data_IF_836250369566
#
_entry.id   IF_836250369566
#
_cell.length_a   1.000
_cell.length_b   1.000
_cell.length_c   1.000
_cell.angle_alpha   90.00
_cell.angle_beta   90.00
_cell.angle_gamma   90.00
#
_symmetry.space_group_name_H-M   'P 1'
#
loop_
_entity.id
_entity.type
_entity.pdbx_description
1 polymer ?
#
# COMPACT_ATOMS: atom_id res chain seq x y z
N UNK A 1 14.77 39.10 -25.81
CA UNK A 1 16.36 39.21 -25.95
C UNK A 1 17.25 38.90 -25.39
N UNK A 2 18.18 38.57 -25.22
CA UNK A 2 19.16 38.70 -23.91
C UNK A 2 19.84 40.14 -24.00
N UNK A 3 20.00 40.33 -22.29
CA UNK A 3 21.05 42.01 -22.16
C UNK A 3 22.33 41.26 -22.02
N UNK A 4 23.15 42.03 -22.33
CA UNK A 4 25.07 41.69 -22.11
C UNK A 4 25.46 42.62 -21.53
N UNK A 5 26.02 42.37 -20.02
CA UNK A 5 26.72 43.18 -19.63
C UNK A 5 28.41 42.86 -19.04
N UNK A 6 28.61 43.63 -19.73
CA UNK A 6 30.60 43.44 -19.03
C UNK A 6 31.29 43.91 -17.74
N UNK A 7 31.10 42.83 -16.96
CA UNK A 7 32.08 42.34 -15.60
C UNK A 7 33.45 42.58 -15.22
N UNK A 8 34.15 43.48 -15.46
CA UNK A 8 35.43 42.93 -15.16
C UNK A 8 36.07 41.79 -16.24
N UNK A 9 36.67 40.47 -15.91
CA UNK A 9 37.02 39.40 -16.91
C UNK A 9 35.70 38.82 -17.60
N UNK A 10 34.38 39.26 -17.35
CA UNK A 10 33.49 37.91 -17.37
C UNK A 10 32.36 38.81 -18.18
N UNK A 11 31.25 38.42 -18.64
CA UNK A 11 30.37 38.90 -19.06
C UNK A 11 28.69 38.21 -18.93
N UNK A 12 28.31 39.38 -17.85
CA UNK A 12 27.09 38.89 -17.56
C UNK A 12 25.75 38.84 -18.47
N UNK A 13 24.92 37.56 -18.87
CA UNK A 13 23.78 37.56 -20.15
C UNK A 13 22.49 37.03 -19.22
N UNK A 14 22.01 38.38 -19.47
CA UNK A 14 20.43 38.07 -18.64
C UNK A 14 19.34 38.02 -19.65
N UNK A 15 18.61 36.98 -19.31
CA UNK A 15 17.30 36.72 -20.26
C UNK A 15 16.28 37.17 -19.25
N UNK A 16 15.05 37.45 -20.04
CA UNK A 16 13.95 37.39 -19.34
C UNK A 16 12.52 36.59 -20.09
N UNK A 17 12.36 35.27 -18.67
CA UNK A 17 11.60 34.32 -19.23
C UNK A 17 10.44 34.39 -18.93
N UNK A 18 9.89 35.84 -19.10
CA UNK A 18 8.53 35.72 -18.88
C UNK A 18 7.97 36.45 -17.51
N UNK A 19 6.55 36.64 -17.00
CA UNK A 19 6.05 37.05 -15.44
C UNK A 19 5.81 35.92 -15.04
N UNK A 20 5.54 35.77 -13.75
CA UNK A 20 5.36 34.52 -13.15
C UNK A 20 3.54 34.51 -12.73
N UNK A 21 2.68 34.36 -11.87
CA UNK A 21 1.59 34.42 -11.84
C UNK A 21 0.87 35.56 -10.59
N UNK A 22 1.99 35.88 -10.53
CA UNK A 22 1.77 37.88 -9.50
C UNK A 22 1.71 38.96 -10.22
N UNK A 23 2.42 38.74 -11.58
CA UNK A 23 2.98 39.76 -12.34
C UNK A 23 4.26 39.99 -12.33
N UNK A 24 5.26 39.54 -11.43
CA UNK A 24 6.71 39.48 -11.40
C UNK A 24 7.29 38.74 -12.22
N UNK A 25 8.59 40.04 -13.06
CA UNK A 25 9.45 39.88 -14.27
C UNK A 25 10.13 38.53 -13.54
N UNK A 26 10.10 37.16 -14.41
CA UNK A 26 10.89 36.14 -14.12
C UNK A 26 12.58 36.14 -15.06
N UNK A 27 13.49 36.53 -14.25
CA UNK A 27 15.28 37.25 -14.98
C UNK A 27 15.87 35.40 -14.67
N UNK A 28 16.88 35.08 -15.81
CA UNK A 28 17.92 34.53 -15.87
C UNK A 28 19.13 35.36 -16.13
N UNK A 29 20.47 34.78 -15.49
CA UNK A 29 21.51 34.87 -15.08
C UNK A 29 22.33 34.04 -15.89
N UNK A 30 23.81 34.16 -16.75
CA UNK A 30 24.31 33.13 -17.04
C UNK A 30 25.74 34.04 -16.69
N UNK A 31 26.91 33.69 -16.11
CA UNK A 31 28.42 34.37 -16.34
C UNK A 31 29.10 33.69 -17.16
N UNK A 32 29.90 34.06 -18.35
CA UNK A 32 30.33 34.20 -19.65
C UNK A 32 31.63 34.30 -19.36
N UNK A 33 32.83 33.58 -18.74
CA UNK A 33 34.21 33.97 -18.87
C UNK A 33 34.71 33.53 -19.93
N UNK A 34 35.60 34.59 -20.71
CA UNK A 34 35.92 34.15 -22.24
C UNK A 34 38.05 33.71 -21.81
N UNK A 35 38.07 32.95 -22.87
CA UNK A 35 39.46 32.25 -22.75
C UNK A 35 40.53 33.02 -22.57
N UNK A 36 41.70 33.13 -22.19
CA UNK A 36 42.59 33.87 -22.46
C UNK A 36 43.58 33.49 -23.79
N UNK A 37 43.31 34.81 -24.35
CA UNK A 37 43.63 34.52 -26.23
C UNK A 37 42.74 34.59 -27.23
N UNK A 38 41.78 35.30 -26.96
CA UNK A 38 40.86 35.52 -28.32
C UNK A 38 41.53 37.21 -28.09
N UNK A 39 41.13 37.51 -29.64
CA UNK A 39 41.05 38.99 -30.08
C UNK A 39 39.75 39.51 -29.83
N UNK A 40 39.67 40.90 -29.61
CA UNK A 40 38.58 41.33 -29.70
C UNK A 40 37.39 41.16 -30.47
N UNK A 41 37.40 41.43 -31.54
CA UNK A 41 36.56 40.49 -32.40
C UNK A 41 36.01 39.05 -32.41
N UNK A 42 36.94 38.11 -31.90
CA UNK A 42 36.74 36.87 -30.95
C UNK A 42 35.48 37.00 -30.58
N UNK A 43 36.09 37.49 -29.40
CA UNK A 43 35.70 37.56 -28.60
C UNK A 43 33.66 38.13 -28.23
N UNK A 44 34.06 39.10 -29.23
CA UNK A 44 32.22 39.97 -29.45
C UNK A 44 31.44 38.49 -30.57
N UNK A 45 32.17 38.06 -30.85
CA UNK A 45 31.23 36.78 -31.56
C UNK A 45 30.97 35.97 -31.40
N UNK A 46 31.79 35.36 -29.78
CA UNK A 46 31.40 34.17 -28.71
C UNK A 46 30.67 34.66 -27.68
N UNK A 47 30.74 35.55 -27.44
CA UNK A 47 29.87 36.36 -26.32
C UNK A 47 28.54 36.61 -27.00
N UNK A 48 28.28 36.89 -28.29
CA UNK A 48 26.91 37.16 -28.80
C UNK A 48 26.48 35.45 -29.05
N UNK A 49 27.47 34.42 -29.65
CA UNK A 49 26.87 32.91 -29.52
C UNK A 49 26.52 32.69 -28.69
N UNK A 50 26.65 33.11 -27.06
CA UNK A 50 26.51 32.42 -25.67
C UNK A 50 25.57 33.03 -25.83
N UNK A 51 25.20 34.34 -25.49
CA UNK A 51 23.61 35.11 -25.59
C UNK A 51 22.37 34.50 -26.39
N UNK A 52 23.21 34.14 -27.60
CA UNK A 52 21.53 33.06 -28.34
C UNK A 52 21.44 31.93 -27.68
N UNK A 53 22.35 31.08 -27.55
CA UNK A 53 22.56 29.68 -27.47
C UNK A 53 21.68 29.74 -25.75
N UNK A 54 21.85 30.73 -24.74
CA UNK A 54 21.37 30.82 -23.50
C UNK A 54 20.21 31.26 -23.77
N UNK A 55 19.63 32.00 -24.99
CA UNK A 55 18.66 32.60 -24.65
C UNK A 55 17.71 31.64 -25.62
N UNK A 56 17.56 31.04 -26.56
CA UNK A 56 17.14 29.60 -26.75
C UNK A 56 17.15 28.56 -25.80
N UNK A 57 18.28 28.45 -24.92
CA UNK A 57 17.66 27.50 -23.54
C UNK A 57 16.30 27.90 -22.49
N UNK A 58 16.64 29.36 -22.87
CA UNK A 58 15.92 29.94 -21.57
C UNK A 58 14.44 29.61 -22.13
N UNK A 59 14.01 29.81 -23.61
CA UNK A 59 13.02 29.83 -24.08
C UNK A 59 12.38 28.79 -24.55
N UNK A 60 13.39 27.55 -24.79
CA UNK A 60 13.01 26.05 -24.94
C UNK A 60 12.24 25.55 -23.49
N UNK A 61 12.29 26.47 -22.41
CA UNK A 61 11.54 26.13 -21.42
C UNK A 61 12.76 25.27 -20.37
N UNK A 62 13.99 24.98 -20.74
CA UNK A 62 15.04 24.59 -19.89
C UNK A 62 15.33 25.38 -19.00
N UNK A 63 14.16 25.90 -18.16
CA UNK A 63 14.51 27.28 -16.92
C UNK A 63 14.73 26.88 -16.24
N UNK A 64 14.38 25.43 -15.80
CA UNK A 64 14.83 24.58 -14.27
C UNK A 64 15.76 23.46 -14.85
N UNK A 65 17.29 23.79 -15.42
CA UNK A 65 18.30 23.38 -15.22
C UNK A 65 19.29 23.81 -14.18
N UNK A 66 18.90 24.40 -13.27
CA UNK A 66 18.97 24.33 -11.61
C UNK A 66 19.56 23.18 -10.96
N UNK A 67 20.58 23.56 -9.68
CA UNK A 67 21.19 22.43 -9.37
C UNK A 67 19.58 21.90 -8.18
N UNK A 68 19.29 21.23 -8.87
CA UNK A 68 17.59 20.67 -8.12
C UNK A 68 18.37 19.32 -7.42
N UNK A 69 18.17 19.33 -6.20
CA UNK A 69 18.85 17.72 -5.91
C UNK A 69 17.04 16.71 -5.78
N UNK A 70 17.69 15.52 -6.14
CA UNK A 70 16.39 14.56 -5.98
C UNK A 70 15.35 14.83 -4.01
N UNK A 71 16.32 14.80 -3.33
CA UNK A 71 15.43 15.35 -1.96
C UNK A 71 14.76 16.41 -2.33
N UNK A 72 14.96 17.38 -3.08
CA UNK A 72 14.54 19.00 -3.15
C UNK A 72 13.18 19.09 -4.11
N UNK A 73 13.48 18.30 -5.17
CA UNK A 73 12.39 17.63 -6.22
C UNK A 73 11.09 16.94 -5.80
N UNK A 74 11.59 15.97 -4.68
CA UNK A 74 10.16 15.01 -4.25
C UNK A 74 9.59 16.19 -3.32
N UNK A 75 9.83 16.83 -2.53
CA UNK A 75 8.89 17.41 -1.86
C UNK A 75 8.17 18.41 -2.66
N UNK A 76 9.43 19.35 -3.52
CA UNK A 76 7.91 19.60 -5.00
C UNK A 76 6.44 19.18 -5.54
N UNK A 77 7.52 17.49 -6.06
CA UNK A 77 6.52 16.70 -6.51
C UNK A 77 5.30 16.50 -5.35
N UNK A 78 5.55 16.49 -4.46
CA UNK A 78 4.22 15.91 -3.31
C UNK A 78 3.37 17.15 -3.05
N UNK A 79 4.23 18.63 -2.86
CA UNK A 79 3.35 20.21 -3.14
C UNK A 79 2.41 20.01 -4.29
N UNK A 80 3.18 20.15 -5.61
CA UNK A 80 2.65 20.92 -6.60
C UNK A 80 2.11 19.28 -8.01
N UNK A 81 2.20 18.48 -7.14
CA UNK A 81 1.46 17.03 -7.83
C UNK A 81 0.91 16.17 -7.36
N UNK A 82 1.81 15.23 -6.59
CA UNK A 82 0.84 14.06 -5.96
C UNK A 82 -0.24 14.58 -4.49
N UNK A 83 -0.22 16.06 -4.47
CA UNK A 83 -1.28 16.77 -3.75
C UNK A 83 -2.84 16.51 -4.53
N UNK A 84 -3.02 17.14 -6.01
CA UNK A 84 -3.55 17.23 -6.44
C UNK A 84 -4.14 16.07 -7.59
N UNK A 85 -3.42 14.92 -7.57
CA UNK A 85 -3.22 13.62 -8.32
C UNK A 85 -3.69 12.52 -8.01
N UNK A 86 -2.76 12.22 -6.43
CA UNK A 86 -3.12 10.78 -5.88
C UNK A 86 -3.99 10.97 -4.82
N UNK A 87 -4.51 9.72 -4.69
CA UNK A 87 -5.02 8.98 -3.39
C UNK A 87 -3.86 9.53 -2.11
N UNK A 88 -4.74 10.16 -0.97
CA UNK A 88 -4.10 10.68 0.40
C UNK A 88 -3.50 9.35 0.91
N UNK A 89 -3.81 8.02 0.32
CA UNK A 89 -3.44 7.19 1.19
C UNK A 89 -1.97 6.82 0.55
N UNK A 90 -1.98 6.95 -0.93
CA UNK A 90 -0.53 6.88 -1.67
C UNK A 90 0.06 7.86 -1.51
N UNK A 91 -0.13 8.82 -1.29
CA UNK A 91 0.88 9.87 -0.69
C UNK A 91 1.54 9.87 0.46
N UNK A 92 0.70 9.12 1.55
CA UNK A 92 1.13 8.82 3.25
C UNK A 92 2.12 7.63 2.60
N UNK A 93 1.48 6.40 1.78
CA UNK A 93 2.26 5.12 1.48
C UNK A 93 3.91 6.06 0.39
N UNK A 94 3.66 6.70 -0.11
CA UNK A 94 5.15 7.46 -0.63
C UNK A 94 5.78 8.09 0.38
N UNK A 95 5.55 9.29 1.07
CA UNK A 95 6.01 9.62 2.40
C UNK A 95 6.90 8.89 2.86
N UNK A 96 6.33 7.29 3.44
CA UNK A 96 7.03 6.34 4.09
C UNK A 96 8.22 5.86 3.00
N UNK A 97 8.34 6.14 1.75
CA UNK A 97 9.31 5.99 1.13
C UNK A 97 10.36 6.86 1.48
N UNK A 98 10.39 7.80 0.92
CA UNK A 98 11.02 9.26 1.42
C UNK A 98 12.57 8.93 1.91
N UNK A 99 12.65 8.36 3.23
CA UNK A 99 13.54 8.60 4.36
C UNK A 99 14.78 7.62 3.58
N UNK A 100 14.54 6.50 2.87
CA UNK A 100 15.64 5.39 2.24
C UNK A 100 15.91 5.79 0.90
N UNK A 101 15.52 6.40 0.20
CA UNK A 101 15.26 7.24 -1.06
C UNK A 101 16.27 8.41 -1.06
N UNK A 102 16.00 9.24 -0.13
CA UNK A 102 16.57 10.09 0.09
C UNK A 102 17.98 10.23 0.72
N UNK A 103 18.21 8.88 1.80
CA UNK A 103 19.53 8.45 1.94
C UNK A 103 20.61 7.84 0.95
N UNK A 104 19.83 7.27 -0.12
CA UNK A 104 20.70 6.96 -1.01
C UNK A 104 20.80 7.61 -1.99
N UNK A 105 20.24 8.48 -3.40
CA UNK A 105 20.27 8.72 -4.03
C UNK A 105 19.70 10.59 -3.59
N UNK A 106 19.16 11.01 -2.46
CA UNK A 106 18.27 12.34 -2.43
C UNK A 106 19.21 13.66 -2.85
N UNK A 107 20.96 13.15 -2.72
CA UNK A 107 22.17 14.36 -2.93
C UNK A 107 22.20 14.34 -3.92
N UNK A 108 21.67 13.40 -5.00
CA UNK A 108 22.29 13.32 -6.48
C UNK A 108 21.57 14.44 -6.85
N UNK A 109 21.44 15.24 -8.34
CA UNK A 109 20.81 16.03 -8.71
C UNK A 109 20.10 15.41 -10.06
N UNK A 110 18.65 15.81 -10.34
CA UNK A 110 17.94 15.18 -10.73
C UNK A 110 18.22 14.68 -12.50
N UNK A 111 18.92 15.64 -13.08
CA UNK A 111 19.30 15.50 -14.01
C UNK A 111 20.71 14.65 -14.45
N UNK A 112 21.10 14.67 -13.36
CA UNK A 112 22.05 13.62 -13.13
C UNK A 112 21.98 11.87 -12.91
N UNK A 113 20.87 11.00 -12.71
CA UNK A 113 20.38 10.18 -12.20
C UNK A 113 19.96 9.39 -13.13
N UNK A 114 20.98 8.63 -13.30
CA UNK A 114 21.31 7.66 -14.69
C UNK A 114 20.47 6.07 -14.01
N UNK A 115 19.87 5.40 -15.22
CA UNK A 115 19.29 3.59 -15.08
C UNK A 115 20.42 2.98 -13.99
N UNK A 116 21.80 3.25 -14.10
CA UNK A 116 22.78 2.67 -13.28
C UNK A 116 22.33 2.95 -11.60
N UNK A 117 22.00 3.69 -11.34
CA UNK A 117 22.34 4.17 -9.81
C UNK A 117 20.89 3.54 -9.49
N UNK A 118 19.79 3.81 -10.30
CA UNK A 118 18.95 3.34 -9.64
C UNK A 118 19.01 1.58 -9.32
N UNK A 119 19.51 1.01 -10.79
CA UNK A 119 20.23 -0.70 -10.88
C UNK A 119 20.84 -0.66 -9.45
N UNK A 120 21.86 -0.07 -8.91
CA UNK A 120 22.59 -0.24 -7.79
C UNK A 120 21.63 -0.16 -6.26
N UNK A 121 21.00 0.99 -5.92
CA UNK A 121 19.83 1.42 -5.33
C UNK A 121 19.03 0.20 -5.15
N UNK A 122 17.74 -0.62 -6.32
CA UNK A 122 17.75 -1.67 -6.28
C UNK A 122 17.65 -2.64 -5.34
N UNK A 123 19.86 -3.40 -6.15
CA UNK A 123 20.33 -4.43 -5.73
C UNK A 123 20.79 -4.25 -4.00
N UNK A 124 21.51 -2.77 -3.85
CA UNK A 124 20.80 -2.76 -2.02
C UNK A 124 19.79 -3.13 -1.47
N UNK A 125 18.73 -2.55 -1.74
CA UNK A 125 17.14 -3.21 -0.95
C UNK A 125 17.28 -4.63 -1.16
N UNK A 126 17.60 -5.45 -2.19
CA UNK A 126 17.25 -6.55 -2.36
C UNK A 126 18.15 -7.44 -1.51
N UNK A 127 19.79 -6.91 -1.22
CA UNK A 127 21.11 -7.63 -0.93
C UNK A 127 20.79 -6.96 0.83
N UNK A 128 20.92 -6.27 1.26
CA UNK A 128 21.06 -5.31 2.54
C UNK A 128 19.54 -5.18 2.90
N UNK A 129 18.54 -4.30 2.00
CA UNK A 129 17.51 -3.96 2.21
C UNK A 129 16.95 -2.53 2.93
N UNK A 130 16.77 -1.76 3.02
CA UNK A 130 16.19 -0.74 3.39
C UNK A 130 16.63 -0.31 4.75
N UNK A 131 16.93 -0.48 5.85
CA UNK A 131 17.52 -0.18 6.77
C UNK A 131 18.56 -0.85 7.92
N UNK A 132 19.72 -0.78 8.16
CA UNK A 132 20.59 -1.63 8.82
C UNK A 132 19.60 -1.39 10.41
N UNK A 133 19.30 -1.79 11.23
CA UNK A 133 18.96 -1.63 12.68
C UNK A 133 19.99 -2.12 13.51
N UNK A 134 20.79 -1.39 14.10
CA UNK A 134 21.14 -1.75 15.48
C UNK A 134 20.12 -2.72 16.28
N UNK A 135 20.61 -4.26 16.97
CA UNK A 135 19.30 -4.64 17.83
C UNK A 135 20.43 -5.12 19.10
N UNK A 136 19.88 -4.95 19.62
CA UNK A 136 20.51 -5.31 21.37
C UNK A 136 19.93 -6.82 21.71
N UNK A 137 21.14 -8.04 21.93
CA UNK A 137 20.09 -9.21 22.26
C UNK A 137 20.32 -9.45 23.87
N UNK A 138 19.43 -9.71 24.54
CA UNK A 138 20.05 -9.78 25.99
C UNK A 138 21.53 -10.46 25.90
N UNK A 139 22.15 -10.71 26.75
CA UNK A 139 22.81 -12.10 27.14
C UNK A 139 22.81 -12.51 28.64
N UNK A 140 22.30 -11.81 29.05
CA UNK A 140 21.34 -12.11 30.61
C UNK A 140 20.15 -12.27 30.58
N UNK A 141 20.06 -13.69 31.70
CA UNK A 141 18.77 -14.12 31.95
C UNK A 141 17.65 -12.94 32.68
N UNK A 142 17.25 -11.51 32.05
CA UNK A 142 16.75 -10.57 32.76
C UNK A 142 15.52 -11.32 34.00
N UNK A 143 14.82 -12.61 33.49
CA UNK A 143 13.26 -13.22 33.57
C UNK A 143 14.03 -13.44 35.53
N UNK A 144 15.54 -14.07 35.38
CA UNK A 144 15.79 -14.33 36.76
C UNK A 144 15.80 -13.21 37.55
N UNK A 145 16.67 -12.20 37.28
CA UNK A 145 17.32 -11.02 37.68
C UNK A 145 16.42 -10.28 37.85
N UNK A 146 15.02 -9.92 37.42
CA UNK A 146 13.94 -9.47 37.94
C UNK A 146 13.34 -9.90 39.13
N UNK A 147 13.01 -11.03 38.81
CA UNK A 147 12.83 -12.05 40.15
C UNK A 147 13.47 -12.18 41.73
N UNK A 148 14.75 -11.90 41.56
CA UNK A 148 15.57 -11.95 42.33
C UNK A 148 15.62 -10.83 42.83
N UNK A 149 15.11 -9.65 42.65
CA UNK A 149 15.12 -8.40 42.54
C UNK A 149 13.43 -8.21 43.49
N UNK A 150 12.43 -9.24 43.38
CA UNK A 150 11.03 -9.02 43.21
C UNK A 150 10.65 -8.16 42.63
N UNK A 151 11.19 -7.99 41.41
CA UNK A 151 10.12 -6.80 40.33
C UNK A 151 9.31 -7.51 39.36
N UNK A 152 8.11 -7.04 39.32
CA UNK A 152 7.26 -7.71 37.92
C UNK A 152 7.48 -7.26 36.99
N UNK A 153 7.67 -7.59 35.99
CA UNK A 153 7.68 -7.44 34.28
C UNK A 153 6.71 -5.77 34.01
N UNK A 154 5.61 -6.05 34.50
CA UNK A 154 4.95 -4.88 34.61
C UNK A 154 5.17 -3.26 35.29
N UNK A 155 5.62 -3.47 36.30
CA UNK A 155 6.58 -2.50 37.06
C UNK A 155 7.66 -2.22 36.46
N UNK A 156 8.74 -2.34 36.62
CA UNK A 156 10.03 -2.45 35.15
C UNK A 156 9.67 -1.89 34.14
N UNK A 157 8.62 -1.91 33.16
CA UNK A 157 8.36 -1.28 32.29
C UNK A 157 7.56 0.48 32.51
N UNK A 158 7.00 0.20 33.88
CA UNK A 158 6.39 1.77 34.32
C UNK A 158 7.86 2.51 34.44
N UNK A 159 8.72 1.79 34.98
CA UNK A 159 9.54 2.77 35.75
C UNK A 159 10.42 2.88 34.89
N UNK A 160 10.55 1.94 33.69
CA UNK A 160 11.61 2.35 32.43
C UNK A 160 10.97 3.23 31.53
N UNK A 161 9.70 3.41 31.50
CA UNK A 161 8.76 4.43 30.46
C UNK A 161 8.63 3.41 29.42
N UNK A 162 9.13 2.25 28.99
CA UNK A 162 8.89 0.99 28.13
C UNK A 162 7.53 0.48 27.70
N UNK A 163 7.20 0.53 26.71
CA UNK A 163 6.32 -0.45 26.65
C UNK A 163 6.34 -1.87 27.25
N UNK A 164 4.95 -2.25 28.15
CA UNK A 164 5.31 -3.64 28.72
C UNK A 164 5.28 -4.74 27.74
N UNK A 165 4.68 -4.72 26.18
CA UNK A 165 5.12 -6.12 25.39
C UNK A 165 6.49 -5.94 25.21
N UNK A 166 7.29 -4.77 24.66
CA UNK A 166 8.39 -4.41 24.44
C UNK A 166 9.37 -5.08 24.85
N UNK A 167 9.22 -4.68 26.61
CA UNK A 167 9.87 -5.36 27.69
C UNK A 167 10.13 -7.09 28.12
N UNK A 168 8.60 -7.66 28.04
CA UNK A 168 8.27 -8.29 28.27
C UNK A 168 9.36 -9.38 26.99
N UNK A 169 8.86 -8.75 25.84
CA UNK A 169 10.00 -9.85 24.98
C UNK A 169 11.18 -9.72 25.28
N UNK A 170 11.91 -8.59 25.58
CA UNK A 170 13.71 -8.29 25.89
C UNK A 170 13.91 -9.11 27.49
N UNK A 171 12.91 -9.49 28.14
CA UNK A 171 12.77 -10.56 29.57
C UNK A 171 12.93 -11.57 29.08
N UNK A 172 12.16 -12.15 27.73
CA UNK A 172 12.05 -13.31 26.94
C UNK A 172 12.90 -13.22 25.86
N UNK A 173 14.02 -12.77 26.07
CA UNK A 173 15.20 -13.37 25.40
C UNK A 173 15.26 -12.65 23.81
N UNK A 174 13.98 -11.56 23.53
CA UNK A 174 13.84 -11.25 21.75
C UNK A 174 14.70 -10.05 21.69
N UNK A 175 15.47 -10.01 20.62
CA UNK A 175 16.41 -8.53 20.06
C UNK A 175 15.60 -7.44 20.69
N UNK A 176 15.91 -6.19 21.00
CA UNK A 176 15.13 -4.92 21.31
C UNK A 176 16.39 -3.85 20.67
N UNK A 177 15.44 -3.10 20.61
CA UNK A 177 16.49 -1.26 19.54
C UNK A 177 17.31 -0.89 21.53
N UNK A 178 18.29 0.16 20.74
CA UNK A 178 18.86 0.43 21.80
C UNK A 178 18.49 1.50 22.91
N UNK A 179 17.18 1.99 22.71
CA UNK A 179 16.65 2.69 23.74
C UNK A 179 15.88 2.33 24.79
N UNK A 180 15.40 1.04 24.57
CA UNK A 180 14.68 0.04 25.45
C UNK A 180 16.05 -0.82 26.13
N UNK A 181 17.13 -1.13 25.83
CA UNK A 181 18.02 -2.26 25.97
C UNK A 181 18.63 -1.41 27.18
N UNK A 182 19.23 0.28 26.62
CA UNK A 182 19.63 1.64 27.73
C UNK A 182 18.76 1.61 28.66
N UNK A 183 17.54 1.80 28.25
CA UNK A 183 16.01 1.90 29.46
C UNK A 183 16.34 0.77 30.91
N UNK A 184 16.32 -0.44 30.03
CA UNK A 184 16.70 -1.53 30.90
C UNK A 184 17.83 -1.65 32.10
N UNK A 185 18.95 -1.61 31.27
CA UNK A 185 20.01 -1.69 32.04
C UNK A 185 20.53 -0.31 33.05
N UNK A 186 19.83 0.83 32.73
CA UNK A 186 19.84 1.88 33.91
C UNK A 186 18.91 1.57 34.47
N UNK A 187 18.06 1.02 34.64
CA UNK A 187 16.97 0.77 35.77
C UNK A 187 17.69 -0.28 36.48
N UNK A 188 18.61 -1.24 36.08
CA UNK A 188 19.28 -2.06 36.77
C UNK A 188 20.49 -1.95 37.40
N UNK A 189 20.60 -1.03 36.95
CA UNK A 189 22.17 -0.42 37.48
C UNK A 189 23.28 -1.08 36.72
N UNK A 190 23.24 -1.98 35.40
CA UNK A 190 23.78 -2.98 34.55
C UNK A 190 24.12 -2.14 33.00
N UNK A 191 25.58 -2.34 33.06
CA UNK A 191 26.66 -2.10 31.63
C UNK A 191 26.03 -2.74 30.93
N UNK A 192 25.67 -2.21 29.88
CA UNK A 192 24.40 -2.04 28.15
C UNK A 192 25.39 -3.25 27.40
N UNK A 193 26.71 -2.91 27.37
CA UNK A 193 28.01 -4.14 26.77
C UNK A 193 28.20 -5.40 27.21
N UNK A 194 27.55 -5.78 28.54
CA UNK A 194 28.05 -7.20 29.44
C UNK A 194 25.82 -7.47 29.47
N UNK A 195 25.24 -6.44 29.53
CA UNK A 195 24.20 -6.89 29.34
C UNK A 195 23.16 -7.57 28.06
N UNK A 196 23.70 -6.56 27.22
CA UNK A 196 23.20 -7.08 25.44
C UNK A 196 24.37 -6.92 24.51
N UNK A 197 24.55 -7.80 23.95
CA UNK A 197 25.26 -8.41 22.63
C UNK A 197 24.40 -7.64 21.38
N UNK A 198 25.45 -6.53 20.82
CA UNK A 198 24.69 -5.48 19.48
C UNK A 198 25.34 -6.42 18.31
N UNK A 199 23.88 -6.15 17.39
CA UNK A 199 24.12 -7.09 16.48
C UNK A 199 23.09 -6.26 15.22
N UNK A 200 23.73 -5.90 13.90
CA UNK A 200 23.63 -5.13 13.33
C UNK A 200 22.23 -6.12 12.15
N UNK A 201 21.13 -6.08 12.08
CA UNK A 201 20.45 -6.45 11.46
C UNK A 201 19.95 -6.17 10.27
N UNK A 202 20.30 -6.68 8.85
CA UNK A 202 19.83 -5.90 7.63
C UNK A 202 19.01 -7.08 7.44
N UNK A 203 17.97 -6.59 7.03
CA UNK A 203 16.42 -7.59 6.23
C UNK A 203 16.52 -7.33 4.59
N UNK A 204 16.89 -8.02 3.38
CA UNK A 204 16.28 -7.79 2.26
C UNK A 204 14.82 -7.71 2.34
N UNK A 205 14.90 -6.80 1.59
CA UNK A 205 13.06 -6.47 1.20
C UNK A 205 13.23 -7.78 -0.46
N UNK A 206 11.36 -7.75 -0.34
CA UNK A 206 10.65 -8.43 -0.78
C UNK A 206 10.98 -7.99 -2.99
N UNK A 207 11.40 -8.58 -3.95
CA UNK A 207 11.07 -8.09 -5.04
C UNK A 207 10.17 -7.40 -5.54
N UNK A 208 8.56 -7.49 -4.80
CA UNK A 208 7.03 -6.63 -4.96
C UNK A 208 7.85 -5.14 -3.74
N UNK A 209 8.17 -5.45 -2.96
CA UNK A 209 8.58 -3.77 -2.15
C UNK A 209 9.47 -3.31 -2.82
N UNK A 210 10.35 -3.55 -3.54
CA UNK A 210 11.52 -2.67 -4.38
C UNK A 210 10.66 -2.62 -5.26
N UNK A 211 9.89 -3.07 -6.34
CA UNK A 211 8.59 -2.74 -6.96
C UNK A 211 7.94 -1.68 -6.54
N UNK A 212 7.56 -1.34 -5.48
CA UNK A 212 7.13 -0.57 -5.02
C UNK A 212 7.66 1.20 -4.32
N UNK A 213 8.95 0.82 -4.24
CA UNK A 213 9.94 2.32 -4.46
C UNK A 213 10.59 2.62 -6.19
N UNK A 214 10.21 1.43 -6.97
CA UNK A 214 10.61 1.81 -8.58
C UNK A 214 9.21 2.79 -8.67
N UNK A 215 7.69 2.14 -8.23
CA UNK A 215 6.74 2.93 -8.87
C UNK A 215 6.67 4.23 -8.51
N UNK A 216 7.42 4.61 -6.63
CA UNK A 216 7.13 5.62 -6.50
C UNK A 216 8.34 6.88 -7.28
N UNK A 217 9.12 6.48 -7.63
CA UNK A 217 10.69 7.01 -8.44
C UNK A 217 9.83 7.76 -9.67
N UNK A 218 9.16 6.13 -9.88
CA UNK A 218 9.11 6.36 -11.38
C UNK A 218 7.81 7.57 -11.39
N UNK A 219 7.00 7.82 -10.74
CA UNK A 219 5.85 8.72 -10.65
C UNK A 219 6.73 10.44 -10.68
N UNK A 220 7.75 10.11 -9.38
CA UNK A 220 8.51 11.60 -9.36
C UNK A 220 9.22 11.95 -10.25
N UNK A 221 10.06 11.00 -11.28
CA UNK A 221 10.72 11.27 -12.02
C UNK A 221 9.84 11.53 -13.62
N UNK A 222 8.33 10.91 -13.59
CA UNK A 222 7.66 11.25 -14.92
C UNK A 222 6.58 12.78 -14.62
N UNK A 223 6.79 13.36 -13.13
CA UNK A 223 6.71 14.78 -12.93
C UNK A 223 7.53 15.81 -13.62
N UNK A 224 8.89 15.31 -12.89
CA UNK A 224 9.69 15.65 -13.72
C UNK A 224 9.80 15.83 -15.33
N UNK A 225 9.44 14.74 -15.69
CA UNK A 225 9.43 14.96 -17.78
C UNK A 225 8.24 15.86 -18.02
N UNK A 226 6.93 15.71 -17.37
CA UNK A 226 6.05 16.64 -17.87
C UNK A 226 6.29 18.19 -16.88
N UNK A 227 7.35 17.99 -16.27
CA UNK A 227 7.84 19.90 -16.18
C UNK A 227 8.72 20.27 -17.25
N UNK A 228 9.09 19.19 -17.74
CA UNK A 228 10.03 19.71 -18.73
C UNK A 228 11.53 20.07 -18.40
N UNK A 229 11.98 19.56 -16.75
CA UNK A 229 13.46 19.37 -16.18
C UNK A 229 13.93 18.17 -16.74
N UNK A 230 13.53 16.88 -16.89
CA UNK A 230 14.09 16.06 -17.69
C UNK A 230 13.44 15.74 -18.96
N UNK A 231 14.42 15.27 -20.16
CA UNK A 231 14.02 14.55 -21.47
C UNK A 231 13.15 13.07 -21.13
N UNK A 232 14.02 12.77 -20.38
CA UNK A 232 13.13 11.23 -20.09
C UNK A 232 13.10 10.70 -18.47
N UNK A 233 12.51 9.62 -18.13
CA UNK A 233 12.07 9.25 -17.60
C UNK A 233 13.48 7.95 -16.99
N UNK A 234 14.33 7.92 -16.09
CA UNK A 234 15.56 7.07 -16.28
C UNK A 234 15.07 5.68 -15.82
N UNK A 235 13.56 5.85 -14.92
CA UNK A 235 12.98 3.95 -14.02
C UNK A 235 12.71 3.84 -15.54
N UNK A 236 12.36 4.21 -16.53
CA UNK A 236 11.96 3.51 -17.86
C UNK A 236 12.72 2.35 -18.68
N UNK A 237 14.21 2.74 -17.74
CA UNK A 237 15.37 2.07 -18.44
C UNK A 237 16.18 1.14 -17.67
N UNK A 238 15.62 1.22 -16.03
CA UNK A 238 16.07 0.64 -14.59
C UNK A 238 15.82 -0.62 -14.98
N UNK A 239 16.73 -1.56 -14.74
CA UNK A 239 16.03 -3.19 -14.11
C UNK A 239 15.60 -3.52 -13.14
N UNK A 240 14.40 -4.19 -12.89
CA UNK A 240 13.94 -4.51 -11.58
C UNK A 240 13.73 -5.91 -11.14
N UNK A 241 14.26 -6.34 -10.09
CA UNK A 241 14.00 -8.11 -9.35
C UNK A 241 12.99 -8.54 -10.25
N UNK A 242 13.42 -9.67 -10.62
CA UNK A 242 11.95 -11.25 -10.94
C UNK A 242 11.22 -10.59 -9.62
N UNK A 243 10.34 -10.81 -9.32
CA UNK A 243 9.07 -11.26 -8.66
C UNK A 243 8.29 -12.57 -9.47
N UNK A 244 8.67 -13.95 -8.66
CA UNK A 244 8.61 -14.75 -8.87
C UNK A 244 6.48 -14.43 -8.91
N UNK A 245 5.75 -15.52 -9.60
CA UNK A 245 3.70 -15.45 -9.49
C UNK A 245 3.84 -16.21 -8.32
N UNK A 246 3.46 -15.22 -7.52
CA UNK A 246 2.58 -15.79 -6.17
C UNK A 246 0.91 -16.30 -6.93
N UNK A 247 0.55 -17.62 -6.45
CA UNK A 247 -0.49 -18.12 -6.65
C UNK A 247 -1.51 -17.47 -5.71
N UNK A 248 -2.13 -17.00 -5.78
CA UNK A 248 -3.22 -16.74 -4.69
C UNK A 248 -3.72 -17.90 -3.82
N UNK A 249 -3.77 -18.01 -2.43
CA UNK A 249 -4.19 -18.63 -1.75
C UNK A 249 -5.64 -18.24 -1.19
N UNK A 250 -6.67 -19.41 -1.25
CA UNK A 250 -8.14 -19.63 -1.35
C UNK A 250 -8.09 -20.73 -0.99
N UNK A 251 -9.79 -21.00 -0.15
CA UNK A 251 -9.95 -22.31 0.39
C UNK A 251 -10.93 -22.86 -0.18
N UNK A 252 -10.65 -24.46 -0.30
CA UNK A 252 -11.64 -25.03 -1.12
C UNK A 252 -12.82 -25.36 -0.13
N UNK A 253 -14.28 -25.93 -0.78
CA UNK A 253 -15.42 -25.35 -0.26
C UNK A 253 -15.74 -26.68 1.34
N UNK A 254 -14.87 -27.70 1.56
CA UNK A 254 -14.31 -28.32 2.38
C UNK A 254 -13.63 -27.04 3.89
N UNK A 255 -12.89 -26.82 3.61
CA UNK A 255 -12.34 -25.67 4.17
C UNK A 255 -12.87 -24.45 4.58
N UNK A 256 -13.99 -23.90 2.93
CA UNK A 256 -14.62 -22.73 3.82
C UNK A 256 -15.70 -23.08 4.87
N UNK A 257 -16.44 -24.51 4.65
CA UNK A 257 -17.63 -24.89 5.41
C UNK A 257 -17.04 -25.05 6.74
N UNK A 258 -15.47 -25.35 7.23
CA UNK A 258 -14.96 -25.68 8.40
C UNK A 258 -14.79 -23.59 8.87
N UNK A 259 -14.26 -23.10 8.57
CA UNK A 259 -14.62 -22.09 8.83
C UNK A 259 -15.62 -21.10 9.37
N UNK A 260 -16.45 -21.31 8.38
CA UNK A 260 -18.15 -20.96 8.88
C UNK A 260 -18.82 -21.43 9.81
N UNK A 261 -18.48 -22.95 10.47
CA UNK A 261 -18.94 -23.49 11.20
C UNK A 261 -18.17 -23.26 12.44
N UNK A 262 -16.61 -22.63 12.63
CA UNK A 262 -15.92 -22.46 13.90
C UNK A 262 -15.95 -20.57 13.76
N UNK A 263 -16.88 -20.01 13.15
CA UNK A 263 -17.44 -18.53 12.98
C UNK A 263 -18.29 -18.68 14.24
N UNK A 264 -19.16 -20.04 14.15
CA UNK A 264 -20.49 -19.73 15.15
C UNK A 264 -19.98 -19.32 16.28
N UNK A 265 -19.14 -19.66 16.88
CA UNK A 265 -18.04 -19.85 18.33
C UNK A 265 -17.83 -18.06 18.31
N UNK A 266 -17.84 -17.23 17.65
CA UNK A 266 -17.20 -15.97 17.80
C UNK A 266 -18.19 -15.02 17.80
N UNK A 267 -17.71 -13.59 18.30
CA UNK A 267 -18.24 -13.17 18.58
C UNK A 267 -18.87 -12.37 17.64
N UNK A 268 -20.16 -11.81 17.62
CA UNK A 268 -21.18 -11.36 16.48
C UNK A 268 -20.94 -10.19 15.37
N UNK A 269 -19.95 -9.62 16.14
CA UNK A 269 -18.96 -8.64 14.43
C UNK A 269 -18.37 -9.07 13.70
N UNK A 270 -17.43 -9.45 14.32
CA UNK A 270 -16.32 -10.64 13.92
C UNK A 270 -16.43 -11.80 12.99
N UNK A 271 -17.50 -12.87 13.59
CA UNK A 271 -18.56 -13.43 12.80
C UNK A 271 -19.09 -13.09 10.80
N UNK A 272 -19.70 -11.75 11.61
CA UNK A 272 -20.40 -10.94 10.50
C UNK A 272 -19.37 -10.39 9.59
N UNK A 273 -18.49 -9.92 9.74
CA UNK A 273 -17.82 -9.17 8.91
C UNK A 273 -17.02 -10.19 8.13
N UNK A 274 -16.59 -11.68 8.71
CA UNK A 274 -15.89 -12.96 8.07
C UNK A 274 -17.01 -13.38 7.06
N UNK A 275 -17.86 -13.74 7.12
CA UNK A 275 -18.92 -14.34 6.65
C UNK A 275 -19.68 -13.38 5.11
N UNK A 276 -19.99 -12.19 5.37
CA UNK A 276 -19.87 -10.95 4.48
C UNK A 276 -18.47 -10.76 3.12
N UNK A 277 -17.60 -11.22 3.62
CA UNK A 277 -15.92 -11.36 2.96
C UNK A 277 -16.68 -12.53 1.82
N UNK A 278 -16.95 -13.68 2.37
CA UNK A 278 -17.00 -14.89 1.94
C UNK A 278 -18.42 -14.56 1.05
N UNK A 279 -19.08 -14.11 1.37
CA UNK A 279 -20.27 -14.07 0.93
C UNK A 279 -20.89 -12.97 -0.20
N UNK A 280 -20.13 -11.55 -0.21
CA UNK A 280 -20.00 -10.61 -1.05
C UNK A 280 -18.42 -10.78 -2.20
N UNK A 281 -17.51 -11.11 -1.70
CA UNK A 281 -16.24 -10.73 -2.39
C UNK A 281 -15.77 -9.70 -1.83
N UNK A 282 -16.50 -8.91 -1.24
CA UNK A 282 -15.88 -7.43 -1.06
C UNK A 282 -14.59 -7.24 -0.97
N UNK A 283 -13.58 -5.94 -1.47
CA UNK A 283 -12.07 -6.14 -0.65
C UNK A 283 -12.78 -4.98 0.60
N UNK A 284 -11.60 -5.49 1.59
CA UNK A 284 -11.39 -4.87 3.03
C UNK A 284 -12.14 -3.61 3.28
N UNK A 285 -11.45 -2.90 2.37
CA UNK A 285 -11.61 -1.28 2.49
C UNK A 285 -13.11 -1.02 2.15
N UNK A 286 -13.88 -1.52 1.42
CA UNK A 286 -15.33 -1.55 0.66
C UNK A 286 -15.74 -2.02 1.70
N UNK A 287 -15.75 -2.88 2.53
CA UNK A 287 -16.68 -4.00 3.55
C UNK A 287 -16.79 -2.76 4.76
N UNK A 288 -15.49 -1.99 5.23
CA UNK A 288 -15.17 -1.15 6.22
C UNK A 288 -15.93 -0.13 6.09
N UNK A 289 -16.26 0.19 5.04
CA UNK A 289 -16.81 1.80 4.31
C UNK A 289 -18.29 1.12 4.07
N UNK A 290 -18.94 0.19 4.56
CA UNK A 290 -20.00 0.00 4.36
C UNK A 290 -21.33 0.90 5.44
N UNK A 291 -22.41 0.92 4.95
CA UNK A 291 -23.45 2.01 5.97
C UNK A 291 -24.97 1.11 6.06
N UNK A 292 -25.72 1.62 6.63
CA UNK A 292 -26.81 0.50 6.86
C UNK A 292 -27.98 1.35 6.21
N UNK A 293 -27.49 2.10 5.07
CA UNK A 293 -28.54 2.79 4.19
C UNK A 293 -27.96 2.15 2.83
N UNK A 294 -26.78 1.19 2.81
CA UNK A 294 -26.40 0.78 1.63
C UNK A 294 -27.21 -0.42 2.11
N UNK A 295 -27.71 -1.03 2.38
CA UNK A 295 -28.32 -2.34 2.59
C UNK A 295 -29.84 -1.95 2.62
N UNK A 296 -30.48 -2.23 1.15
CA UNK A 296 -31.82 -3.03 0.76
C UNK A 296 -32.27 -4.40 1.15
N UNK A 297 -33.22 -4.32 2.56
CA UNK A 297 -33.47 -5.28 2.92
C UNK A 297 -34.71 -6.06 2.24
N UNK A 298 -35.50 -5.23 1.28
CA UNK A 298 -36.46 -5.71 0.20
C UNK A 298 -36.01 -6.25 -0.80
N UNK A 299 -35.14 -6.15 -1.19
CA UNK A 299 -34.47 -6.92 -2.78
C UNK A 299 -33.70 -7.36 -2.49
N UNK A 300 -33.25 -7.01 -1.17
CA UNK A 300 -32.08 -8.04 -0.57
C UNK A 300 -30.74 -7.75 -1.59
N UNK A 301 -30.35 -6.43 -1.80
CA UNK A 301 -29.57 -5.30 -2.79
C UNK A 301 -28.28 -4.74 -1.50
N UNK A 302 -27.28 -4.95 -1.76
CA UNK A 302 -25.97 -3.99 -0.75
C UNK A 302 -25.18 -3.29 -2.16
N UNK A 303 -25.33 -2.30 -1.83
CA UNK A 303 -24.56 -1.11 -2.60
C UNK A 303 -23.60 -1.12 -2.56
N UNK A 304 -21.98 -1.15 -2.98
CA UNK A 304 -20.41 -0.92 -2.68
C UNK A 304 -20.60 0.43 -3.81
N UNK A 305 -20.14 1.56 -3.37
CA UNK A 305 -20.03 2.71 -3.53
C UNK A 305 -18.88 3.67 -2.88
N UNK A 306 -18.37 3.01 -1.51
CA UNK A 306 -17.05 3.55 -0.64
C UNK A 306 -16.21 2.36 -0.06
N UNK A 307 -15.22 3.44 -0.07
CA UNK A 307 -14.29 2.79 0.69
C UNK A 307 -13.50 3.38 1.80
N UNK A 308 -13.98 2.35 2.93
CA UNK A 308 -12.91 3.45 4.35
C UNK A 308 -11.16 2.57 4.40
N UNK A 309 -10.57 3.49 4.73
CA UNK A 309 -8.69 3.94 4.84
C UNK A 309 -8.48 4.53 5.99
N UNK A 310 -7.09 3.97 6.89
CA UNK A 310 -6.84 4.36 7.98
C UNK A 310 -5.63 5.12 7.60
N UNK A 311 -5.83 7.23 7.65
CA UNK A 311 -4.88 7.46 7.55
C UNK A 311 -3.92 8.15 8.78
N UNK A 312 -2.99 7.84 9.18
CA UNK A 312 -2.02 8.18 10.11
C UNK A 312 -2.29 9.73 10.46
N UNK A 313 -2.83 10.16 11.93
CA UNK A 313 -2.97 11.51 12.14
C UNK A 313 -4.65 12.01 11.78
N UNK A 314 -4.89 11.23 10.60
CA UNK A 314 -6.42 11.95 10.41
C UNK A 314 -7.54 10.71 11.00
N UNK A 315 -7.13 8.79 11.23
CA UNK A 315 -8.04 8.29 11.78
C UNK A 315 -8.53 7.57 10.01
N UNK A 316 -10.03 6.93 10.44
CA UNK A 316 -10.61 6.08 9.82
C UNK A 316 -11.09 7.23 8.71
N UNK A 317 -10.98 7.27 7.52
CA UNK A 317 -11.43 8.50 6.32
C UNK A 317 -12.23 7.52 5.52
N UNK A 318 -13.41 7.82 4.80
CA UNK A 318 -14.20 7.14 3.82
C UNK A 318 -13.70 8.01 2.75
N UNK A 319 -13.83 7.58 1.61
CA UNK A 319 -13.19 8.23 0.24
C UNK A 319 -14.05 7.16 -0.57
N UNK A 320 -14.80 7.79 -1.94
CA UNK A 320 -15.22 7.33 -2.74
C UNK A 320 -14.92 6.12 -3.09
N UNK A 321 -14.69 4.87 -4.26
CA UNK A 321 -14.14 4.10 -4.83
C UNK A 321 -12.93 4.51 -5.96
N UNK A 322 -12.50 3.87 -6.26
CA UNK A 322 -11.00 4.10 -7.02
C UNK A 322 -11.41 4.58 -8.39
N UNK A 323 -12.88 4.08 -8.86
CA UNK A 323 -13.16 4.04 -10.13
C UNK A 323 -14.74 3.54 -10.23
N UNK A 324 -15.15 4.53 -11.32
CA UNK A 324 -16.88 4.05 -11.58
C UNK A 324 -16.84 2.65 -11.76
N UNK A 325 -16.15 2.18 -11.93
CA UNK A 325 -16.06 0.42 -12.52
C UNK A 325 -16.50 -0.37 -10.88
N UNK A 326 -15.95 0.46 -9.66
CA UNK A 326 -15.59 0.23 -8.22
C UNK A 326 -17.43 0.11 -7.69
N UNK A 327 -18.03 0.99 -8.22
CA UNK A 327 -19.53 1.13 -7.59
C UNK A 327 -20.61 -0.46 -8.17
N UNK A 328 -20.99 -0.88 -7.27
CA UNK A 328 -21.93 -1.84 -7.85
C UNK A 328 -22.89 -2.24 -7.24
N UNK A 329 -23.88 -2.80 -7.23
CA UNK A 329 -24.90 -3.87 -6.43
C UNK A 329 -24.47 -4.99 -6.48
N UNK A 330 -25.15 -5.71 -5.35
CA UNK A 330 -24.59 -6.72 -5.09
C UNK A 330 -25.87 -7.90 -4.53
N UNK A 331 -26.69 -8.94 -4.90
CA UNK A 331 -27.51 -9.35 -4.61
C UNK A 331 -26.84 -10.43 -3.68
N UNK A 332 -27.37 -9.94 -2.28
CA UNK A 332 -26.96 -10.71 -1.05
C UNK A 332 -27.74 -12.22 -0.59
N UNK A 333 -27.15 -13.48 -0.71
CA UNK A 333 -28.21 -14.26 -0.15
C UNK A 333 -28.76 -14.27 0.82
N UNK A 334 -29.96 -14.85 1.61
CA UNK A 334 -31.20 -14.64 2.36
C UNK A 334 -30.55 -14.79 3.56
N UNK A 335 -29.13 -15.71 3.39
CA UNK A 335 -28.56 -16.04 5.01
C UNK A 335 -28.13 -14.84 5.31
N UNK A 336 -27.18 -14.12 4.38
CA UNK A 336 -26.62 -12.77 4.67
C UNK A 336 -27.76 -11.62 4.74
N UNK A 337 -28.07 -11.75 4.49
CA UNK A 337 -29.51 -10.77 4.90
C UNK A 337 -29.98 -10.91 5.90
N UNK A 338 -30.04 -12.14 6.54
CA UNK A 338 -30.79 -12.40 8.23
C UNK A 338 -29.81 -12.36 9.25
N UNK A 339 -28.90 -12.75 8.85
CA UNK A 339 -27.69 -12.41 9.56
C UNK A 339 -27.14 -10.98 10.18
N UNK A 340 -27.64 -9.93 8.82
CA UNK A 340 -27.67 -8.34 9.23
C UNK A 340 -28.54 -8.21 9.73
N UNK A 341 -29.35 -8.44 9.77
CA UNK A 341 -30.55 -8.63 10.72
C UNK A 341 -30.38 -8.40 12.05
N UNK A 342 -29.59 -9.67 12.47
CA UNK A 342 -29.24 -9.98 13.91
C UNK A 342 -28.47 -9.18 14.50
N UNK A 343 -27.23 -9.25 13.32
CA UNK A 343 -26.52 -7.57 13.49
C UNK A 343 -26.77 -6.71 13.87
N UNK A 344 -27.86 -6.09 13.11
CA UNK A 344 -28.35 -4.95 13.54
C UNK A 344 -28.85 -4.52 15.02
N UNK A 345 -30.05 -5.74 15.23
CA UNK A 345 -30.24 -5.71 16.78
C UNK A 345 -29.22 -5.81 17.80
N UNK A 346 -28.31 -6.78 17.88
CA UNK A 346 -27.45 -6.88 18.33
C UNK A 346 -26.12 -5.54 18.62
N UNK A 347 -26.12 -4.41 17.30
CA UNK A 347 -25.19 -3.28 17.79
C UNK A 347 -26.37 -2.58 18.41
N UNK A 348 -27.59 -2.58 18.39
CA UNK A 348 -28.93 -1.14 18.19
C UNK A 348 -28.66 -1.52 20.42
N UNK A 349 -28.21 -2.58 20.63
CA UNK A 349 -28.44 -3.29 22.15
C UNK A 349 -27.15 -2.81 22.63
N UNK A 350 -25.89 -2.83 21.32
CA UNK A 350 -24.60 -2.16 22.05
C UNK A 350 -24.60 -0.91 22.50
N UNK A 351 -25.29 -0.41 21.60
CA UNK A 351 -25.23 1.18 21.45
C UNK A 351 -26.35 1.69 22.99
N UNK A 352 -27.18 1.32 23.29
CA UNK A 352 -27.72 1.56 24.45
C UNK A 352 -27.08 1.37 25.66
N UNK A 353 -26.29 -0.04 25.78
CA UNK A 353 -25.36 -0.17 26.91
C UNK A 353 -23.95 0.85 26.74
N UNK A 354 -23.73 1.17 26.13
CA UNK A 354 -22.79 2.41 25.90
C UNK A 354 -23.16 3.73 26.34
N UNK A 355 -24.74 3.92 25.98
CA UNK A 355 -25.44 5.54 26.11
C UNK A 355 -24.55 6.76 25.62
N UNK A 356 -24.40 7.71 26.35
CA UNK A 356 -23.97 9.28 25.24
C UNK A 356 -22.46 8.85 25.20
N UNK A 357 -21.74 7.68 25.61
CA UNK A 357 -20.31 7.91 24.81
C UNK A 357 -20.48 6.88 23.49
N UNK A 358 -21.51 6.84 23.27
CA UNK A 358 -21.31 6.18 21.94
C UNK A 358 -21.42 7.43 20.84
N UNK A 359 -20.39 7.23 19.72
CA UNK A 359 -20.48 7.86 18.48
C UNK A 359 -21.41 7.56 17.44
N UNK A 360 -22.36 8.92 16.92
CA UNK A 360 -23.39 8.23 15.99
C UNK A 360 -22.86 8.67 14.57
N UNK A 361 -22.38 7.18 13.93
CA UNK A 361 -22.38 6.92 12.75
C UNK A 361 -23.53 6.08 11.89
N UNK A 362 -23.66 6.22 10.77
CA UNK A 362 -24.70 5.47 9.88
C UNK A 362 -23.55 4.09 9.40
N UNK A 363 -22.56 3.70 9.89
CA UNK A 363 -21.55 3.06 9.39
C UNK A 363 -21.63 1.19 10.24
N UNK A 364 -21.60 0.14 9.13
CA UNK A 364 -22.34 -0.77 9.62
C UNK A 364 -21.24 -1.66 10.33
N UNK A 365 -20.16 -1.59 10.28
CA UNK A 365 -18.84 -1.92 11.22
C UNK A 365 -18.12 -0.85 12.15
N UNK A 366 -18.52 -0.47 13.31
CA UNK A 366 -18.31 0.17 14.50
C UNK A 366 -16.97 -0.65 15.36
N UNK A 367 -16.08 0.38 16.02
CA UNK A 367 -15.95 0.23 17.22
C UNK A 367 -16.20 0.11 18.54
N UNK A 368 -15.79 -0.33 19.91
CA UNK A 368 -16.70 -0.12 21.30
C UNK A 368 -17.59 0.70 21.46
N UNK A 369 -17.29 2.20 21.02
CA UNK A 369 -17.79 3.38 20.81
C UNK A 369 -18.97 3.83 19.99
N UNK A 370 -18.80 3.02 18.40
CA UNK A 370 -19.83 3.56 17.95
C UNK A 370 -18.80 4.15 16.26
N UNK A 371 -17.82 4.55 17.02
CA UNK A 371 -16.77 4.98 15.45
C UNK A 371 -16.12 4.04 14.57
N UNK A 372 -16.20 4.61 13.50
CA UNK A 372 -15.54 3.80 12.16
C UNK A 372 -14.75 2.56 12.69
N UNK A 373 -15.21 1.05 12.35
CA UNK A 373 -13.81 0.35 12.71
C UNK A 373 -12.61 0.34 12.01
N UNK A 374 -11.31 0.58 12.24
CA UNK A 374 -9.67 0.57 11.75
C UNK A 374 -9.78 -0.69 11.02
N UNK A 375 -9.57 -0.91 9.44
CA UNK A 375 -9.27 -1.97 8.83
C UNK A 375 -8.15 -3.09 9.39
N UNK A 376 -7.25 -2.51 9.97
CA UNK A 376 -6.31 -3.66 10.29
C UNK A 376 -6.44 -4.31 11.61
N UNK A 377 -7.52 -3.56 12.32
CA UNK A 377 -8.36 -4.55 13.44
C UNK A 377 -8.33 -6.23 13.10
N UNK A 378 -9.37 -5.76 11.96
CA UNK A 378 -10.32 -7.03 11.68
C UNK A 378 -8.95 -7.81 10.90
N UNK A 379 -7.95 -7.21 10.10
CA UNK A 379 -7.08 -8.19 9.82
C UNK A 379 -5.98 -8.73 10.97
N UNK A 380 -6.16 -8.02 12.35
CA UNK A 380 -5.27 -8.53 13.33
C UNK A 380 -6.30 -9.74 13.69
N UNK A 381 -7.14 -9.25 13.84
CA UNK A 381 -8.61 -10.48 13.98
C UNK A 381 -8.35 -11.67 14.17
N UNK A 382 -8.56 -11.71 12.48
CA UNK A 382 -8.53 -12.93 11.68
C UNK A 382 -7.57 -13.28 11.43
N UNK A 383 -6.15 -12.87 11.17
CA UNK A 383 -4.91 -13.54 11.60
C UNK A 383 -4.81 -14.67 13.13
N UNK A 384 -5.37 -14.04 13.90
CA UNK A 384 -5.00 -14.81 15.27
C UNK A 384 -6.07 -15.83 15.04
N UNK A 385 -7.65 -15.66 14.92
CA UNK A 385 -8.19 -16.59 14.29
C UNK A 385 -8.06 -17.57 13.83
N UNK A 386 -7.32 -17.53 12.38
CA UNK A 386 -6.95 -18.58 11.64
C UNK A 386 -5.40 -19.16 12.35
N UNK A 387 -4.77 -18.77 13.58
CA UNK A 387 -3.69 -19.04 14.34
C UNK A 387 -4.31 -20.48 14.89
N UNK A 388 -5.17 -19.76 16.29
CA UNK A 388 -5.68 -20.42 17.17
C UNK A 388 -6.25 -21.62 16.42
N UNK A 389 -7.12 -21.50 15.58
CA UNK A 389 -8.03 -22.56 15.11
C UNK A 389 -7.04 -24.20 14.18
N UNK A 390 -6.26 -23.77 13.49
CA UNK A 390 -4.61 -24.51 12.61
C UNK A 390 -5.20 -24.64 11.42
N UNK A 391 -5.83 -23.36 10.94
CA UNK A 391 -6.68 -23.17 9.62
C UNK A 391 -5.80 -22.79 8.47
N UNK A 392 -6.02 -23.13 7.23
CA UNK A 392 -5.00 -22.87 6.02
C UNK A 392 -4.14 -21.10 5.98
N UNK A 393 -3.31 -21.21 6.09
CA UNK A 393 -2.67 -20.02 6.20
C UNK A 393 -2.82 -18.73 4.99
N UNK A 394 -4.31 -18.41 5.15
CA UNK A 394 -4.53 -17.07 4.43
C UNK A 394 -5.06 -15.57 4.73
N UNK A 395 -5.32 -14.94 3.91
CA UNK A 395 -5.60 -13.54 4.43
C UNK A 395 -7.19 -13.32 4.39
N UNK A 396 -7.25 -11.91 4.69
CA UNK A 396 -8.66 -11.18 4.94
C UNK A 396 -8.94 -11.13 3.06
N UNK A 397 -7.99 -10.74 2.61
CA UNK A 397 -8.33 -10.98 0.80
C UNK A 397 -8.12 -12.39 -0.05
N UNK A 398 -7.65 -13.29 0.54
CA UNK A 398 -7.82 -14.47 0.25
C UNK A 398 -9.75 -14.86 0.41
N UNK A 399 -10.27 -14.35 1.46
CA UNK A 399 -11.15 -14.37 1.40
C UNK A 399 -12.16 -14.09 0.08
N UNK A 400 -11.55 -13.57 -0.64
CA UNK A 400 -12.49 -12.63 -2.14
C UNK A 400 -12.04 -13.83 -3.23
N UNK A 401 -10.95 -14.29 -3.09
CA UNK A 401 -10.26 -15.13 -3.89
C UNK A 401 -11.30 -16.51 -3.53
N UNK A 402 -11.37 -16.88 -2.54
CA UNK A 402 -12.28 -17.97 -1.96
C UNK A 402 -14.50 -17.88 -2.46
N UNK A 403 -14.12 -16.85 -2.79
CA UNK A 403 -15.74 -16.83 -2.92
C UNK A 403 -16.15 -16.55 -4.70
N UNK A 404 -14.81 -16.34 -5.15
CA UNK A 404 -14.42 -16.40 -6.60
C UNK A 404 -14.64 -17.60 -6.67
N UNK A 405 -13.64 -18.79 -6.75
CA UNK A 405 -13.02 -19.70 -7.00
C UNK A 405 -14.39 -20.51 -6.87
N UNK A 406 -15.00 -20.28 -5.86
CA UNK A 406 -16.14 -21.02 -5.47
C UNK A 406 -17.87 -21.13 -6.49
N UNK A 407 -17.65 -19.70 -6.56
CA UNK A 407 -18.66 -19.58 -7.70
C UNK A 407 -18.52 -19.40 -9.15
N UNK A 408 -16.98 -20.05 -9.44
CA UNK A 408 -16.20 -20.55 -10.46
C UNK A 408 -16.68 -21.87 -10.35
N UNK A 409 -16.09 -22.75 -9.49
CA UNK A 409 -16.55 -24.34 -9.44
C UNK A 409 -18.02 -24.64 -9.70
N UNK A 410 -18.97 -23.62 -9.08
CA UNK A 410 -20.35 -23.60 -9.09
C UNK A 410 -20.58 -23.33 -11.26
N UNK A 411 -19.97 -22.92 -11.49
CA UNK A 411 -20.58 -22.80 -12.92
C UNK A 411 -20.70 -21.65 -13.55
N UNK A 412 -20.85 -20.56 -12.27
CA UNK A 412 -21.14 -19.19 -12.71
C UNK A 412 -20.28 -18.33 -13.81
N UNK A 413 -20.76 -17.81 -14.80
CA UNK A 413 -19.93 -16.76 -15.72
C UNK A 413 -18.84 -16.39 -15.30
N UNK A 414 -17.23 -15.89 -15.57
CA UNK A 414 -16.56 -14.67 -15.31
C UNK A 414 -16.70 -13.38 -15.14
N UNK A 415 -17.40 -13.14 -16.23
CA UNK A 415 -17.80 -11.94 -16.82
C UNK A 415 -18.78 -11.44 -15.47
N UNK A 416 -20.08 -12.33 -14.92
CA UNK A 416 -20.63 -11.95 -14.01
C UNK A 416 -19.71 -12.23 -12.27
N UNK A 417 -18.63 -13.05 -12.65
CA UNK A 417 -18.11 -12.98 -11.14
C UNK A 417 -17.42 -11.70 -11.27
N UNK A 418 -16.86 -11.03 -12.66
CA UNK A 418 -15.79 -10.10 -12.85
C UNK A 418 -16.65 -8.67 -12.29
N UNK A 419 -18.08 -8.61 -12.25
CA UNK A 419 -18.64 -7.54 -12.66
C UNK A 419 -19.16 -7.62 -10.91
N UNK A 420 -19.47 -8.43 -9.71
CA UNK A 420 -19.71 -8.72 -8.70
C UNK A 420 -18.22 -8.42 -8.00
N UNK A 421 -17.25 -8.72 -8.19
CA UNK A 421 -15.81 -8.40 -7.67
C UNK A 421 -15.67 -6.94 -8.20
N UNK A 422 -16.42 -6.29 -8.99
CA UNK A 422 -15.76 -4.78 -9.07
C UNK A 422 -14.43 -4.61 -9.93
N UNK A 423 -13.57 -5.78 -10.81
CA UNK A 423 -12.73 -5.81 -11.51
C UNK A 423 -13.27 -4.65 -12.50
N UNK A 424 -12.04 -4.01 -12.73
CA UNK A 424 -12.47 -3.06 -14.35
C UNK A 424 -12.00 -3.73 -15.66
N UNK A 425 -11.79 -4.85 -15.56
CA UNK A 425 -11.32 -5.88 -16.76
C UNK A 425 -11.45 -7.12 -16.56
N UNK A 426 -12.55 -7.82 -17.32
CA UNK A 426 -12.77 -9.18 -16.77
C UNK A 426 -10.84 -10.16 -16.99
N UNK A 427 -10.15 -9.72 -17.98
CA UNK A 427 -8.96 -10.16 -17.46
C UNK A 427 -8.41 -10.47 -16.43
N UNK A 428 -8.24 -9.73 -15.58
CA UNK A 428 -7.96 -9.62 -14.14
C UNK A 428 -8.34 -11.15 -13.67
N UNK A 429 -9.83 -11.25 -13.72
CA UNK A 429 -10.22 -12.43 -13.11
C UNK A 429 -9.82 -13.62 -13.80
N UNK A 430 -10.23 -13.55 -14.91
CA UNK A 430 -9.53 -14.50 -16.17
C UNK A 430 -7.93 -15.49 -15.27
N UNK A 431 -6.99 -13.89 -15.41
CA UNK A 431 -5.25 -14.53 -14.81
C UNK A 431 -5.19 -14.94 -13.51
N UNK A 432 -6.04 -13.92 -12.57
CA UNK A 432 -5.84 -14.73 -11.49
C UNK A 432 -6.55 -16.28 -10.91
N UNK A 433 -7.62 -16.30 -12.01
CA UNK A 433 -8.10 -17.64 -11.58
C UNK A 433 -7.95 -18.96 -12.21
N UNK A 434 -7.02 -18.85 -13.75
CA UNK A 434 -6.38 -19.84 -13.94
C UNK A 434 -6.71 -21.37 -13.97
N UNK A 435 -6.45 -21.61 -12.75
CA UNK A 435 -6.55 -22.58 -12.29
C UNK A 435 -8.28 -23.32 -11.94
N UNK A 436 -8.99 -22.60 -11.78
CA UNK A 436 -10.39 -22.77 -11.17
C UNK A 436 -11.31 -22.63 -12.45
N UNK A 437 -10.40 -22.46 -13.52
CA UNK A 437 -10.94 -22.12 -14.92
C UNK A 437 -10.66 -23.62 -15.62
N UNK A 438 -9.73 -23.68 -15.38
CA UNK A 438 -8.79 -25.56 -16.00
C UNK A 438 -10.06 -26.59 -15.64
N UNK A 439 -10.10 -26.28 -14.00
CA UNK A 439 -11.10 -27.52 -13.10
C UNK A 439 -12.06 -27.84 -14.04
N UNK A 440 -12.71 -26.39 -14.07
CA UNK A 440 -14.09 -25.98 -14.72
C UNK A 440 -14.23 -26.67 -16.16
N UNK A 441 -13.33 -26.65 -16.91
CA UNK A 441 -13.08 -27.23 -18.12
C UNK A 441 -13.23 -28.52 -18.43
N UNK A 442 -12.60 -29.06 -17.25
CA UNK A 442 -12.18 -31.08 -17.09
C UNK A 442 -13.67 -31.68 -16.78
N UNK A 443 -14.34 -30.30 -15.69
CA UNK A 443 -15.91 -30.93 -15.49
C UNK A 443 -17.17 -31.17 -16.37
N UNK A 444 -16.37 -29.92 -17.55
CA UNK A 444 -17.41 -29.59 -18.86
C UNK A 444 -16.86 -30.93 -20.02
N UNK A 445 -15.63 -31.24 -19.95
CA UNK A 445 -15.62 -32.63 -20.31
C UNK A 445 -15.90 -33.92 -19.80
N UNK A 446 -16.11 -34.07 -19.14
CA UNK A 446 -17.16 -34.80 -18.23
C UNK A 446 -18.57 -34.74 -18.32
N UNK A 447 -19.21 -33.59 -18.45
CA UNK A 447 -20.45 -33.32 -18.51
C UNK A 447 -20.56 -34.17 -19.84
N UNK A 448 -20.52 -33.36 -21.14
CA UNK A 448 -20.44 -34.15 -22.51
C UNK A 448 -19.75 -35.47 -22.63
N UNK A 449 -18.87 -36.08 -21.99
CA UNK A 449 -19.23 -37.23 -22.02
C UNK A 449 -20.00 -38.28 -21.52
N UNK A 450 -20.72 -37.64 -20.48
CA UNK A 450 -21.81 -37.88 -19.82
C UNK A 450 -23.33 -38.15 -20.84
N UNK A 451 -23.39 -36.75 -21.52
CA UNK A 451 -24.50 -36.52 -22.08
C UNK A 451 -24.54 -37.26 -23.12
N UNK A 452 -23.45 -38.14 -24.21
CA UNK A 452 -23.31 -38.82 -25.34
C UNK A 452 -23.15 -40.33 -25.11
N UNK A 453 -22.14 -40.36 -23.63
CA UNK A 453 -22.37 -41.27 -23.44
C UNK A 453 -23.83 -42.44 -22.90
N UNK A 454 -24.93 -41.56 -22.20
CA UNK A 454 -25.83 -42.51 -21.45
C UNK A 454 -26.48 -42.43 -22.67
N UNK A 455 -26.90 -44.20 -22.78
CA UNK A 455 -28.03 -44.68 -23.82
C UNK A 455 -29.69 -43.42 -23.57
N UNK A 456 -29.93 -42.95 -24.18
CA UNK A 456 -31.25 -41.94 -24.94
C UNK A 456 -32.16 -43.56 -24.23
N UNK A 457 -32.71 -43.53 -23.36
CA UNK A 457 -34.12 -43.97 -22.72
C UNK A 457 -34.91 -43.99 -23.64
N UNK A 458 -35.51 -44.37 -24.63
CA UNK A 458 -36.36 -44.85 -25.40
C UNK A 458 -37.49 -44.55 -24.80
N UNK A 459 -38.48 -43.93 -24.40
CA UNK A 459 -40.08 -43.95 -24.15
C UNK A 459 -40.91 -45.46 -25.08
N UNK A 460 -40.45 -46.23 -24.35
CA UNK A 460 -41.43 -46.89 -25.46
C UNK A 460 -43.01 -46.86 -25.42
N UNK A 461 -43.16 -46.38 -26.58
CA UNK A 461 -44.72 -45.85 -26.83
C UNK A 461 -45.95 -47.17 -25.87
N UNK A 462 -46.60 -46.20 -25.08
CA UNK A 462 -47.89 -46.92 -24.63
C UNK A 462 -48.63 -47.04 -25.94
N UNK A 463 -48.45 -47.71 -26.87
CA UNK A 463 -49.36 -48.20 -27.83
C UNK A 463 -50.06 -49.69 -27.98
N UNK A 464 -50.89 -49.86 -27.42
CA UNK A 464 -51.80 -50.46 -27.50
C UNK A 464 -53.48 -51.00 -26.75
N UNK A 465 -53.95 -50.19 -27.19
CA UNK A 465 -55.53 -51.00 -27.10
C UNK A 465 -56.85 -49.87 -27.05
#
# INVERSE_FOLDING_TARGET
>A
MATITKRNNSYLITVSCGYDITGRQIRKTMTFKPDSGMTAKQLEKEVQRQAVLFEEECLKGNVLKGNVKLADFIELFFENHAALTLKKKTVTGYRGLVPVVNQALGHLRIDRIQPHHLNEFYKQLSTVGSRRQDVYIPQLDFKVLLSERKISVAKAARDCGVKENTLRGAVGGKAVYKPTAQALCDYLGLELGKAFCKETRSKPLSAETVRHYHRFLSSVFGAAVKWEMLMSNPCSRATLPSAGRKTPRYLDEEQAAQLLALLEKEDMQYKTIIKLFIYLGVRREELCGLEWKDIDFDTSVIRIERAAVYIPKEGVVTDSTKNTSSERYIKAPTAAMQMLRDYRLWQNERRQRVGDRWEEHDKLFTNDFGAPIHPDTITGWFRRFIQRNDLPKISIHSLRHTNATLLINSGIPITTISARLGHANPSTTTKIYTHAIKAADAAAADALDNIFTKPRKQEAAAQTA
#
